data_IF_507214939986
#
_entry.id   IF_507214939986
#
_cell.length_a   1.000
_cell.length_b   1.000
_cell.length_c   1.000
_cell.angle_alpha   90.00
_cell.angle_beta   90.00
_cell.angle_gamma   90.00
#
_symmetry.space_group_name_H-M   'P 1'
#
loop_
_entity.id
_entity.type
_entity.pdbx_description
1 polymer ?
#
# COMPACT_ATOMS: atom_id res chain seq x y z
N UNK A 1 6.02 -12.78 2.16
CA UNK A 1 6.20 -13.66 3.47
C UNK A 1 4.77 -13.10 4.42
N UNK A 2 4.26 -14.66 4.59
CA UNK A 2 2.64 -14.81 5.43
C UNK A 2 3.52 -14.60 7.15
N UNK A 3 2.74 -14.07 7.89
CA UNK A 3 2.90 -14.15 9.55
C UNK A 3 1.23 -14.39 9.76
N UNK A 4 0.82 -15.57 10.94
CA UNK A 4 -0.39 -15.95 11.12
C UNK A 4 0.00 -16.06 12.95
N UNK A 5 -0.19 -14.97 13.73
CA UNK A 5 -0.49 -14.93 14.98
C UNK A 5 -0.69 -16.57 15.82
N UNK A 6 -0.08 -16.95 16.65
CA UNK A 6 -0.08 -18.33 17.10
C UNK A 6 -1.07 -18.40 18.61
N UNK A 7 -1.29 -17.66 19.07
CA UNK A 7 -2.02 -17.35 20.82
C UNK A 7 -3.28 -16.72 20.39
N UNK A 8 -3.51 -16.95 19.62
CA UNK A 8 -5.33 -16.50 19.27
C UNK A 8 -6.30 -17.65 19.55
N UNK A 9 -7.75 -16.82 19.86
CA UNK A 9 -8.50 -18.06 20.19
C UNK A 9 -8.81 -18.77 19.46
N UNK A 10 -9.66 -17.93 17.95
CA UNK A 10 -9.75 -18.32 16.83
C UNK A 10 -8.85 -17.94 16.21
N UNK A 11 -8.61 -18.98 14.49
CA UNK A 11 -7.90 -19.01 13.46
C UNK A 11 -9.20 -17.82 12.48
N UNK A 12 -10.43 -17.90 12.73
CA UNK A 12 -10.96 -17.49 11.50
C UNK A 12 -11.54 -16.19 11.38
N UNK A 13 -11.75 -14.99 10.79
CA UNK A 13 -12.60 -13.84 10.31
C UNK A 13 -11.57 -12.85 11.46
N UNK A 14 -10.11 -12.98 10.60
CA UNK A 14 -9.19 -12.04 11.67
C UNK A 14 -8.69 -10.86 10.62
N UNK A 15 -8.21 -9.71 11.18
CA UNK A 15 -8.06 -8.60 10.32
C UNK A 15 -6.29 -8.76 9.70
N UNK A 16 -6.22 -8.11 8.63
CA UNK A 16 -5.29 -8.38 7.84
C UNK A 16 -4.57 -6.76 7.45
N UNK A 17 -3.38 -6.81 7.63
CA UNK A 17 -2.47 -5.86 7.19
C UNK A 17 -1.31 -6.21 6.48
N UNK A 18 -1.39 -5.94 4.78
CA UNK A 18 -0.59 -6.13 3.90
C UNK A 18 0.58 -4.94 4.05
N UNK A 19 1.47 -5.42 3.97
CA UNK A 19 2.82 -4.36 4.17
C UNK A 19 3.68 -4.06 2.99
N UNK A 20 3.78 -3.28 1.98
CA UNK A 20 4.52 -2.86 1.12
C UNK A 20 5.34 -1.97 1.41
N UNK A 21 6.69 -2.93 1.00
CA UNK A 21 8.22 -2.17 0.81
C UNK A 21 8.47 -1.13 0.02
N UNK A 22 9.34 -0.51 0.04
CA UNK A 22 9.92 0.37 -0.48
C UNK A 22 10.55 0.06 -1.53
N UNK A 23 11.22 1.17 -2.86
CA UNK A 23 11.65 0.56 -3.71
C UNK A 23 13.43 0.21 -3.51
N UNK A 24 13.36 -0.75 -4.42
CA UNK A 24 14.81 -2.05 -3.78
C UNK A 24 14.59 -2.67 -2.67
N UNK A 25 13.52 -3.12 -1.86
CA UNK A 25 12.88 -2.92 -0.48
C UNK A 25 13.04 -5.08 -0.46
N UNK A 26 13.22 -5.57 0.27
CA UNK A 26 12.73 -6.98 0.63
C UNK A 26 12.06 -7.25 1.67
N UNK A 27 10.76 -8.18 1.03
CA UNK A 27 9.93 -8.40 1.86
C UNK A 27 10.22 -9.41 3.50
N UNK A 28 11.10 -10.25 3.63
CA UNK A 28 11.94 -10.31 4.78
C UNK A 28 12.37 -9.09 5.42
N UNK A 29 13.18 -8.22 4.76
CA UNK A 29 14.28 -7.00 5.72
C UNK A 29 12.84 -6.04 5.87
N UNK A 30 11.60 -6.27 5.52
CA UNK A 30 10.99 -5.24 5.49
C UNK A 30 9.85 -5.67 6.50
N UNK A 31 9.61 -7.27 6.83
CA UNK A 31 9.21 -7.61 8.28
C UNK A 31 10.36 -7.19 9.39
N UNK A 32 11.12 -7.23 9.38
CA UNK A 32 11.93 -7.34 10.43
C UNK A 32 12.22 -5.66 11.10
N UNK A 33 11.93 -4.81 9.97
CA UNK A 33 12.16 -3.51 9.89
C UNK A 33 10.84 -2.68 10.54
N UNK A 34 9.50 -3.03 10.58
CA UNK A 34 8.80 -2.59 10.47
C UNK A 34 8.17 -3.07 12.55
N UNK A 35 9.04 -4.31 12.52
CA UNK A 35 8.51 -4.63 13.77
C UNK A 35 7.21 -5.19 14.83
N UNK A 36 6.48 -5.73 13.69
CA UNK A 36 4.69 -5.32 14.03
C UNK A 36 4.54 -6.71 14.75
N UNK A 37 5.60 -7.63 15.04
CA UNK A 37 4.99 -9.18 15.56
C UNK A 37 4.23 -9.10 16.61
N UNK A 38 4.48 -8.39 17.63
CA UNK A 38 4.18 -8.16 19.01
C UNK A 38 2.57 -7.62 18.76
N UNK A 39 2.31 -7.04 18.00
CA UNK A 39 0.88 -5.95 17.70
C UNK A 39 0.23 -7.42 17.30
N UNK A 40 0.65 -7.98 16.18
CA UNK A 40 -0.06 -8.91 15.63
C UNK A 40 -0.74 -9.49 16.57
N UNK A 41 0.22 -10.15 17.47
CA UNK A 41 0.40 -11.34 18.31
C UNK A 41 -1.02 -10.85 19.37
N UNK A 42 -0.75 -9.59 20.12
CA UNK A 42 -1.65 -9.04 20.78
C UNK A 42 -3.15 -8.70 20.11
N UNK A 43 -3.14 -8.51 18.74
CA UNK A 43 -4.57 -8.44 18.77
C UNK A 43 -4.93 -9.74 17.12
N UNK A 44 -4.78 -9.75 17.35
CA UNK A 44 -4.81 -11.06 16.65
C UNK A 44 -4.89 -11.01 15.11
N UNK A 45 -3.97 -10.16 14.37
CA UNK A 45 -3.58 -9.51 13.09
C UNK A 45 -2.58 -10.67 12.21
N UNK A 46 -3.16 -10.93 11.02
CA UNK A 46 -2.43 -11.33 10.03
C UNK A 46 -1.44 -10.52 9.42
N UNK A 47 -0.51 -10.82 9.31
CA UNK A 47 0.40 -9.72 8.70
C UNK A 47 0.76 -10.22 7.28
N UNK A 48 0.69 -9.97 6.13
CA UNK A 48 1.33 -10.47 4.73
C UNK A 48 2.70 -9.38 4.44
N UNK A 49 3.56 -9.80 3.97
CA UNK A 49 4.25 -8.36 3.34
C UNK A 49 5.00 -9.32 1.89
N UNK A 50 4.70 -8.79 0.77
CA UNK A 50 4.48 -9.46 -0.34
C UNK A 50 6.12 -8.84 -0.77
N UNK A 51 6.70 -9.15 -1.89
CA UNK A 51 7.45 -9.07 -2.47
C UNK A 51 7.64 -8.71 -4.17
N UNK A 52 7.81 -7.40 -4.14
CA UNK A 52 7.39 -6.53 -5.36
C UNK A 52 8.39 -7.00 -6.34
N UNK A 53 8.04 -6.97 -7.74
CA UNK A 53 8.87 -7.49 -8.54
C UNK A 53 10.16 -6.58 -8.83
N UNK A 54 10.81 -7.77 -9.66
CA UNK A 54 12.69 -7.50 -10.29
C UNK A 54 12.67 -6.83 -11.26
N UNK A 55 13.04 -5.67 -11.01
CA UNK A 55 13.52 -4.79 -12.59
C UNK A 55 15.08 -5.75 -13.18
N UNK A 56 15.18 -5.38 -14.60
CA UNK A 56 16.36 -5.89 -15.31
C UNK A 56 17.59 -5.54 -14.27
N UNK A 57 17.58 -4.85 -13.49
CA UNK A 57 18.68 -4.17 -12.37
C UNK A 57 18.77 -4.81 -11.13
N UNK A 58 17.87 -5.91 -10.81
CA UNK A 58 17.57 -6.16 -9.76
C UNK A 58 16.85 -5.21 -8.74
N UNK A 59 16.48 -4.29 -8.79
CA UNK A 59 15.69 -3.57 -7.94
C UNK A 59 14.26 -3.93 -7.47
N UNK A 60 13.52 -4.24 -6.81
CA UNK A 60 11.97 -4.88 -6.47
C UNK A 60 11.41 -3.51 -6.51
N UNK A 61 10.07 -3.57 -6.55
CA UNK A 61 8.86 -2.25 -7.04
C UNK A 61 7.76 -2.86 -6.79
N UNK A 62 6.82 -1.61 -6.72
CA UNK A 62 5.40 -2.08 -7.31
C UNK A 62 5.20 -0.54 -8.41
N UNK A 63 4.45 -0.92 -9.20
CA UNK A 63 3.88 0.11 -9.86
C UNK A 63 2.66 0.45 -9.67
N UNK A 64 2.26 1.75 -9.21
CA UNK A 64 1.70 2.95 -8.28
C UNK A 64 0.76 4.12 -9.23
N UNK A 65 0.72 3.71 -10.76
CA UNK A 65 0.13 4.68 -11.31
C UNK A 65 -0.48 4.02 -12.63
N UNK A 66 -1.20 4.24 -13.16
CA UNK A 66 -2.29 4.04 -14.46
C UNK A 66 -1.03 3.19 -15.43
N UNK A 67 -1.35 2.57 -16.13
CA UNK A 67 -0.35 1.93 -17.30
C UNK A 67 -0.43 2.94 -18.35
N UNK A 68 -1.27 3.94 -18.68
CA UNK A 68 -1.43 4.60 -19.89
C UNK A 68 -1.79 6.29 -19.25
N UNK A 69 -0.95 6.44 -18.09
CA UNK A 69 -0.48 7.62 -17.39
C UNK A 69 0.35 8.36 -18.23
N UNK A 70 0.88 9.82 -18.69
CA UNK A 70 2.07 9.89 -19.15
C UNK A 70 2.73 10.66 -17.86
N UNK A 71 3.31 10.46 -16.86
CA UNK A 71 3.87 10.67 -16.33
C UNK A 71 4.73 10.32 -16.11
N UNK A 72 6.38 10.66 -15.89
CA UNK A 72 7.90 10.34 -15.63
C UNK A 72 8.10 8.77 -15.93
N UNK A 73 8.80 8.28 -15.99
CA UNK A 73 9.10 6.76 -16.04
C UNK A 73 9.80 6.38 -15.07
N UNK A 74 10.17 7.55 -13.81
CA UNK A 74 9.64 7.11 -12.51
C UNK A 74 8.81 5.84 -11.83
N UNK A 75 7.51 5.95 -12.44
CA UNK A 75 6.24 5.66 -11.90
C UNK A 75 6.23 4.19 -11.89
N UNK A 76 6.06 3.40 -13.24
CA UNK A 76 6.09 2.01 -13.55
C UNK A 76 7.15 1.46 -14.85
N UNK A 77 7.99 1.11 -13.72
CA UNK A 77 8.76 0.36 -14.36
C UNK A 77 8.78 -0.67 -14.58
N UNK A 78 8.03 -1.66 -14.88
CA UNK A 78 7.47 -2.58 -15.21
C UNK A 78 6.38 -2.60 -15.84
N UNK A 79 5.62 -4.01 -16.76
CA UNK A 79 4.59 -4.56 -16.92
C UNK A 79 3.84 -5.24 -16.13
N UNK A 80 4.57 -5.26 -14.90
CA UNK A 80 4.11 -6.28 -14.37
C UNK A 80 2.57 -5.85 -13.60
N UNK A 81 1.58 -6.45 -13.41
CA UNK A 81 -0.21 -6.37 -12.81
C UNK A 81 0.25 -6.49 -11.14
N UNK A 82 0.64 -5.72 -10.47
CA UNK A 82 1.09 -5.61 -8.88
C UNK A 82 -0.75 -5.77 -8.40
N UNK A 83 -2.04 -5.21 -8.81
CA UNK A 83 -3.10 -4.89 -8.74
C UNK A 83 -3.78 -6.41 -8.52
N UNK A 84 -3.23 -7.05 -9.47
CA UNK A 84 -3.89 -8.15 -9.79
C UNK A 84 -2.97 -9.39 -9.22
N UNK A 85 -1.84 -9.23 -8.71
CA UNK A 85 -1.30 -9.72 -7.63
C UNK A 85 -1.41 -9.47 -6.25
N UNK A 86 -1.88 -8.47 -6.07
CA UNK A 86 -2.45 -8.33 -4.77
C UNK A 86 -3.87 -9.09 -4.41
N UNK A 87 -4.85 -8.82 -5.94
CA UNK A 87 -5.96 -9.69 -5.68
C UNK A 87 -5.69 -11.09 -5.34
N UNK A 88 -5.12 -11.49 -6.17
CA UNK A 88 -5.21 -12.94 -5.98
C UNK A 88 -4.79 -13.82 -5.10
N UNK A 89 -3.26 -12.44 -4.20
CA UNK A 89 -3.04 -13.14 -3.26
C UNK A 89 -4.21 -13.10 -1.60
N UNK A 90 -5.14 -11.94 -1.50
CA UNK A 90 -5.89 -11.79 -0.60
C UNK A 90 -6.65 -13.47 -0.93
N UNK A 91 -7.48 -13.52 -1.89
CA UNK A 91 -7.93 -14.89 -2.24
C UNK A 91 -7.29 -16.07 -2.04
N UNK A 92 -5.98 -16.24 -2.25
CA UNK A 92 -5.18 -17.38 -1.94
C UNK A 92 -5.44 -17.57 -0.31
N UNK A 93 -4.91 -16.09 0.32
CA UNK A 93 -5.13 -16.22 1.97
C UNK A 93 -6.38 -16.58 2.41
N UNK A 94 -7.42 -16.33 1.95
CA UNK A 94 -8.56 -16.28 2.11
C UNK A 94 -9.76 -17.58 1.88
N UNK A 95 -9.05 -18.58 1.25
CA UNK A 95 -9.30 -19.64 0.69
C UNK A 95 -10.34 -21.00 2.10
N UNK A 96 -9.20 -20.29 3.01
CA UNK A 96 -10.21 -21.28 4.28
C UNK A 96 -11.40 -20.56 5.21
N UNK A 97 -11.41 -18.87 4.40
CA UNK A 97 -12.21 -17.86 5.62
C UNK A 97 -11.41 -17.62 6.88
N UNK A 98 -10.14 -17.52 6.90
CA UNK A 98 -9.16 -17.05 7.84
C UNK A 98 -9.86 -15.41 8.25
N UNK A 99 -9.40 -14.36 7.04
CA UNK A 99 -9.75 -13.37 6.91
C UNK A 99 -11.20 -13.01 7.59
N UNK A 100 -11.24 -11.83 7.87
CA UNK A 100 -12.18 -10.73 7.84
C UNK A 100 -12.19 -9.70 6.83
N UNK A 101 -12.71 -9.78 5.94
CA UNK A 101 -12.66 -8.88 4.30
C UNK A 101 -13.45 -7.33 4.85
N UNK A 102 -14.09 -7.32 5.71
CA UNK A 102 -14.09 -5.70 5.92
C UNK A 102 -13.35 -5.31 7.04
N UNK A 103 -12.10 -6.15 7.19
CA UNK A 103 -10.61 -5.37 7.63
C UNK A 103 -9.54 -5.73 7.53
N UNK A 104 -9.42 -5.57 6.13
CA UNK A 104 -8.20 -5.64 5.30
C UNK A 104 -7.82 -4.36 5.52
N UNK A 105 -6.19 -4.26 5.43
CA UNK A 105 -6.08 -2.84 5.94
C UNK A 105 -4.13 -3.15 4.53
N UNK A 106 -4.09 -1.49 3.89
CA UNK A 106 -2.59 -2.01 3.37
C UNK A 106 -1.61 -0.41 4.21
N UNK A 107 -0.57 -1.38 4.29
CA UNK A 107 0.11 -0.19 4.51
C UNK A 107 1.59 -0.28 4.03
N UNK A 108 2.04 1.08 3.45
CA UNK A 108 3.46 0.41 2.36
C UNK A 108 4.72 2.04 2.91
N UNK A 109 5.79 1.86 2.78
CA UNK A 109 7.13 3.09 3.06
C UNK A 109 7.12 2.95 1.39
N UNK A 110 7.42 4.64 1.05
CA UNK A 110 7.37 5.43 -0.12
C UNK A 110 7.09 4.37 -1.22
N UNK A 111 8.01 3.81 -1.65
CA UNK A 111 7.04 3.22 -3.17
C UNK A 111 5.44 2.57 -3.15
N UNK A 112 6.19 1.90 -1.39
CA UNK A 112 4.79 0.69 -1.27
C UNK A 112 3.68 1.63 -0.58
N UNK A 113 4.28 3.36 0.06
CA UNK A 113 3.07 4.02 0.58
C UNK A 113 2.39 4.46 -1.10
N UNK A 114 2.73 4.78 -1.62
CA UNK A 114 2.41 5.42 -3.36
C UNK A 114 1.48 3.59 -3.82
N UNK A 115 1.98 2.79 -3.73
CA UNK A 115 1.33 1.72 -4.56
C UNK A 115 0.16 1.37 -3.33
N UNK A 116 -0.11 1.49 -2.13
CA UNK A 116 -1.58 1.69 -0.85
C UNK A 116 -2.32 2.50 -1.65
N UNK A 117 -2.14 4.00 -2.05
CA UNK A 117 -3.03 4.76 -2.79
C UNK A 117 -3.76 4.23 -3.99
N UNK A 118 -2.52 3.58 -4.52
CA UNK A 118 -3.21 3.34 -6.13
C UNK A 118 -4.06 2.55 -6.17
N UNK A 119 -3.77 0.95 -5.06
CA UNK A 119 -4.79 -0.60 -4.84
C UNK A 119 -6.00 0.54 -4.34
N UNK A 120 -6.18 1.26 -3.03
CA UNK A 120 -7.02 1.68 -2.49
C UNK A 120 -8.39 2.72 -3.58
N UNK A 121 -7.47 3.39 -5.06
CA UNK A 121 -8.11 4.03 -6.02
C UNK A 121 -8.83 2.93 -6.95
N UNK A 122 -8.06 1.71 -7.04
CA UNK A 122 -8.69 0.50 -8.23
C UNK A 122 -8.94 -0.63 -7.49
N UNK A 123 -9.18 -1.08 -6.32
CA UNK A 123 -9.75 -1.82 -5.63
C UNK A 123 -11.12 -1.30 -4.99
N UNK A 124 -12.26 -2.08 -5.53
CA UNK A 124 -13.55 -1.03 -4.81
C UNK A 124 -13.77 -2.23 -3.62
N UNK A 125 -13.89 -1.18 -2.65
CA UNK A 125 -14.37 -1.63 -1.06
C UNK A 125 -13.55 -2.83 -0.17
N UNK A 126 -12.23 -3.26 -0.60
CA UNK A 126 -11.54 -3.69 -0.21
C UNK A 126 -10.83 -3.51 0.93
N UNK A 127 -10.04 -2.17 1.09
CA UNK A 127 -9.89 -1.69 2.65
C UNK A 127 -10.52 -0.86 3.10
N UNK A 128 -10.23 -1.45 4.94
CA UNK A 128 -11.05 -0.55 5.47
C UNK A 128 -10.13 1.02 6.38
N UNK A 129 -8.89 1.03 5.83
CA UNK A 129 -7.88 1.57 5.74
C UNK A 129 -7.05 1.58 5.05
N UNK A 130 -5.97 2.71 4.89
CA UNK A 130 -4.19 2.72 4.43
C UNK A 130 -3.83 3.13 5.05
N UNK A 131 -2.47 3.09 5.21
CA UNK A 131 -1.37 4.07 5.89
C UNK A 131 -0.43 4.39 4.63
N UNK A 132 0.48 5.21 5.00
CA UNK A 132 1.39 5.89 3.95
C UNK A 132 2.49 6.26 4.48
N UNK A 133 3.98 5.68 4.07
CA UNK A 133 4.66 6.30 5.47
C UNK A 133 5.70 6.58 4.14
N UNK A 134 6.15 7.95 4.30
CA UNK A 134 7.00 8.33 3.34
C UNK A 134 7.38 8.45 1.99
N UNK A 135 5.51 8.06 1.55
CA UNK A 135 5.06 7.99 0.07
C UNK A 135 4.59 9.45 -0.25
N UNK A 136 3.48 8.90 -1.52
CA UNK A 136 2.72 10.34 -2.32
C UNK A 136 1.57 9.28 -3.09
N UNK A 137 0.37 10.55 -2.86
CA UNK A 137 0.13 10.49 -4.57
C UNK A 137 0.61 10.45 -5.81
N UNK A 138 1.01 9.33 -6.56
CA UNK A 138 1.36 9.92 -7.74
C UNK A 138 0.30 10.95 -9.28
N UNK A 139 0.89 11.73 -9.72
CA UNK A 139 0.13 12.73 -10.37
C UNK A 139 -1.00 12.01 -10.98
N UNK A 140 -0.81 10.68 -11.69
CA UNK A 140 -1.67 10.19 -12.89
C UNK A 140 -2.88 9.81 -11.51
N UNK A 141 -2.10 8.70 -10.54
CA UNK A 141 -3.65 8.56 -9.55
C UNK A 141 -3.93 8.98 -9.05
N UNK A 142 -3.62 10.19 -8.74
CA UNK A 142 -4.26 11.25 -7.86
C UNK A 142 -5.54 12.33 -9.29
N UNK A 143 -5.19 11.56 -10.18
CA UNK A 143 -6.02 12.91 -11.37
C UNK A 143 -6.86 11.46 -11.97
N UNK A 144 -7.41 10.40 -11.76
CA UNK A 144 -7.84 9.52 -12.04
C UNK A 144 -8.79 8.31 -10.88
N UNK A 145 -7.86 9.16 -9.64
CA UNK A 145 -8.49 8.45 -8.61
C UNK A 145 -10.47 8.80 -8.54
N UNK A 146 -10.93 7.37 -8.54
CA UNK A 146 -12.39 8.16 -8.25
C UNK A 146 -12.70 6.63 -7.24
N UNK A 147 -12.50 6.73 -5.56
CA UNK A 147 -12.76 5.89 -5.06
C UNK A 147 -14.55 5.82 -4.87
N UNK A 148 -14.87 4.24 -4.65
CA UNK A 148 -15.91 4.23 -4.63
C UNK A 148 -17.04 4.33 -3.10
N UNK A 149 -15.76 4.01 -2.19
CA UNK A 149 -16.29 4.47 -0.86
C UNK A 149 -15.19 5.13 0.15
N UNK A 150 -15.51 5.62 0.89
CA UNK A 150 -14.67 6.66 2.08
C UNK A 150 -13.81 5.26 2.46
N UNK A 151 -11.99 6.02 2.39
CA UNK A 151 -11.29 5.45 3.14
C UNK A 151 -10.61 5.82 3.29
N UNK A 152 -10.30 5.87 5.24
CA UNK A 152 -9.77 6.37 5.87
C UNK A 152 -7.92 6.15 5.90
N UNK A 153 -7.26 7.19 5.80
CA UNK A 153 -5.66 7.63 5.27
C UNK A 153 -4.86 7.60 6.43
N UNK A 154 -4.22 7.00 6.75
CA UNK A 154 -2.88 7.26 7.95
C UNK A 154 -1.68 7.84 7.25
N UNK A 155 -1.28 9.12 7.29
CA UNK A 155 -0.50 9.39 6.70
C UNK A 155 0.82 9.90 7.63
N UNK A 156 2.27 9.32 7.58
CA UNK A 156 3.53 10.13 8.24
C UNK A 156 4.23 10.11 7.28
N UNK A 157 4.83 11.42 7.72
CA UNK A 157 6.44 12.03 6.37
C UNK A 157 6.91 13.15 7.50
N UNK A 158 8.36 13.00 6.80
CA UNK A 158 9.08 13.81 7.22
C UNK A 158 9.05 15.10 6.52
N UNK A 159 8.70 16.17 7.13
CA UNK A 159 8.68 17.35 6.43
C UNK A 159 10.22 18.13 5.67
N UNK A 160 11.38 17.72 6.11
CA UNK A 160 12.43 17.79 5.01
C UNK A 160 12.85 16.10 4.50
N UNK A 161 11.90 15.56 4.03
CA UNK A 161 12.26 14.53 2.78
C UNK A 161 12.75 14.87 2.22
N UNK A 162 13.84 14.63 1.24
CA UNK A 162 14.82 14.92 0.31
C UNK A 162 14.74 13.83 -1.02
N UNK A 163 13.79 13.04 -0.92
CA UNK A 163 13.55 11.43 -1.89
C UNK A 163 12.19 11.83 -2.16
N UNK A 164 11.05 11.81 -1.76
CA UNK A 164 9.48 12.08 -1.79
C UNK A 164 9.28 13.52 -0.84
N UNK A 165 9.75 14.66 -1.53
CA UNK A 165 9.53 15.59 -1.54
C UNK A 165 7.87 15.94 -0.57
N UNK A 166 7.95 16.52 0.46
CA UNK A 166 6.73 17.50 1.35
C UNK A 166 5.93 17.80 0.43
N UNK A 167 6.24 18.68 -0.20
CA UNK A 167 5.86 20.21 -1.15
C UNK A 167 5.81 19.16 -2.42
N UNK A 168 5.89 18.06 -2.84
CA UNK A 168 5.73 17.27 -3.96
C UNK A 168 6.85 17.68 -4.57
N UNK A 169 7.22 17.22 -6.50
CA UNK A 169 8.07 17.33 -6.94
C UNK A 169 7.36 17.12 -8.52
N UNK A 170 7.25 18.08 -8.97
CA UNK A 170 6.60 17.77 -10.40
C UNK A 170 7.06 16.78 -11.32
N UNK A 171 8.57 16.96 -11.80
CA UNK A 171 9.31 16.20 -12.48
C UNK A 171 9.14 14.94 -12.13
N UNK A 172 8.95 14.26 -11.21
CA UNK A 172 8.56 13.14 -10.94
C UNK A 172 6.95 13.02 -10.91
N UNK A 173 6.09 13.45 -11.09
CA UNK A 173 5.06 13.25 -10.73
C UNK A 173 4.49 13.39 -9.55
N UNK A 174 5.08 14.16 -8.70
CA UNK A 174 4.76 13.52 -6.84
C UNK A 174 3.69 14.37 -6.30
N UNK A 175 2.76 14.39 -6.05
CA UNK A 175 1.87 15.36 -5.28
C UNK A 175 2.52 15.69 -4.16
N UNK A 176 1.95 16.84 -3.26
CA UNK A 176 2.14 17.50 -2.05
C UNK A 176 1.73 16.68 -0.85
N UNK A 177 2.03 16.32 -0.08
CA UNK A 177 1.16 16.20 0.94
C UNK A 177 0.04 16.43 0.90
N UNK A 178 -0.05 17.64 1.44
CA UNK A 178 -1.41 18.53 1.81
C UNK A 178 -2.57 17.73 0.70
N UNK A 179 -2.19 18.55 -0.62
CA UNK A 179 -2.70 17.51 -1.78
C UNK A 179 -2.94 16.67 -1.62
N UNK A 180 -2.31 15.34 -1.18
CA UNK A 180 -3.22 13.96 -1.14
C UNK A 180 -3.98 13.96 0.30
N UNK A 181 -3.34 14.66 1.26
CA UNK A 181 -4.45 14.71 2.60
C UNK A 181 -6.08 15.45 1.99
N UNK A 182 -5.74 16.41 1.44
CA UNK A 182 -6.95 16.86 1.14
C UNK A 182 -8.02 16.48 -0.28
N UNK A 183 -7.48 15.58 -0.78
CA UNK A 183 -8.12 14.62 -1.73
C UNK A 183 -8.90 13.21 -0.95
N UNK A 184 -8.38 13.01 0.01
CA UNK A 184 -8.69 11.93 0.34
C UNK A 184 -10.00 12.86 1.86
N UNK A 185 -9.74 13.63 2.16
CA UNK A 185 -10.80 13.91 3.07
C UNK A 185 -11.81 14.52 2.62
N UNK A 186 -11.73 15.24 1.17
CA UNK A 186 -12.91 15.17 0.29
C UNK A 186 -13.67 14.07 -0.03
N UNK A 187 -13.17 12.79 -0.20
CA UNK A 187 -13.19 11.86 -0.61
C UNK A 187 -14.28 10.90 0.47
N UNK A 188 -13.94 10.94 1.50
CA UNK A 188 -14.37 10.79 2.71
C UNK A 188 -15.35 11.25 3.37
N UNK A 189 -15.62 12.49 3.08
CA UNK A 189 -16.63 13.13 3.37
C UNK A 189 -18.71 12.72 2.59
N UNK A 190 -18.49 12.09 1.69
CA UNK A 190 -19.77 11.47 1.06
C UNK A 190 -20.56 10.44 1.64
#
# INVERSE_FOLDING_TARGET
LLYIPTNIQSRTNLPVIFNFHGYSGQADQFFDMTDLVDIANENGIVLVYPQGSLLPGGASHWNAAPTTGTSPSFINKSNTNDIGFFTSMLEEINQNNILDLNRVYAIGYSNGGMFSHFLACNTENVFAAIGDVAGTMLTDTYNTCNPSSPTPVLKIHGTLDAVVAYNGFDPQGFNTVDEVLDFWKLNNKS
#
